data_IF_524706624891
#
_entry.id   IF_524706624891
#
_cell.length_a   1.000
_cell.length_b   1.000
_cell.length_c   1.000
_cell.angle_alpha   90.00
_cell.angle_beta   90.00
_cell.angle_gamma   90.00
#
_symmetry.space_group_name_H-M   'P 1'
#
loop_
_entity.id
_entity.type
_entity.pdbx_description
1 polymer ?
#
# COMPACT_ATOMS: atom_id res chain seq x y z
N UNK A 1 32.90 -13.29 -6.46
CA UNK A 1 31.96 -13.98 -5.05
C UNK A 1 30.93 -13.66 -5.88
N UNK A 2 30.02 -15.06 -5.79
CA UNK A 2 28.68 -14.75 -6.15
C UNK A 2 27.88 -15.15 -5.20
N UNK A 3 27.46 -13.81 -4.62
CA UNK A 3 26.36 -13.94 -3.09
C UNK A 3 24.95 -14.41 -3.77
N UNK A 4 24.62 -15.73 -3.46
CA UNK A 4 23.90 -16.27 -3.74
C UNK A 4 22.07 -15.70 -3.34
N UNK A 5 21.54 -15.08 -3.56
CA UNK A 5 20.06 -14.02 -3.58
C UNK A 5 19.24 -15.58 -3.52
N UNK A 6 18.99 -16.11 -2.63
CA UNK A 6 18.02 -16.56 -1.86
C UNK A 6 16.65 -15.83 -2.26
N UNK A 7 15.85 -15.28 -2.92
CA UNK A 7 14.32 -14.64 -3.25
C UNK A 7 13.34 -15.76 -2.25
N UNK A 8 13.50 -15.54 -0.41
CA UNK A 8 12.43 -15.78 -0.17
C UNK A 8 11.07 -15.52 -0.54
N UNK A 9 10.50 -16.01 -1.81
CA UNK A 9 8.83 -15.42 -1.91
C UNK A 9 8.32 -15.70 -1.05
N UNK A 10 7.55 -15.50 -0.26
CA UNK A 10 6.43 -15.11 0.74
C UNK A 10 5.52 -15.24 -0.17
N UNK A 11 5.00 -16.03 -1.50
CA UNK A 11 3.93 -16.20 -1.68
C UNK A 11 2.22 -16.75 -0.64
N UNK A 12 2.02 -16.11 -0.23
CA UNK A 12 0.50 -16.20 0.39
C UNK A 12 -0.41 -15.88 -1.02
N UNK A 13 -0.44 -16.91 -1.32
CA UNK A 13 -1.38 -17.44 -2.48
C UNK A 13 -3.01 -17.58 -1.81
N UNK A 14 -3.97 -16.52 -1.85
CA UNK A 14 -5.43 -17.13 -1.32
C UNK A 14 -5.52 -16.66 -2.99
N UNK A 15 -6.27 -18.14 -3.01
CA UNK A 15 -6.98 -18.95 -3.58
C UNK A 15 -8.25 -17.76 -3.80
N UNK A 16 -8.94 -17.19 -5.16
CA UNK A 16 -9.99 -16.88 -5.33
C UNK A 16 -10.48 -17.15 -6.39
N UNK A 17 -11.40 -18.41 -6.02
CA UNK A 17 -12.38 -19.18 -7.36
C UNK A 17 -13.19 -18.03 -7.75
N UNK A 18 -13.01 -17.10 -8.93
CA UNK A 18 -14.27 -16.09 -9.07
C UNK A 18 -14.91 -16.97 -10.03
N UNK A 19 -16.20 -17.62 -9.50
CA UNK A 19 -17.36 -18.27 -10.77
C UNK A 19 -17.83 -16.91 -11.63
N UNK A 20 -17.90 -16.73 -12.92
CA UNK A 20 -17.89 -15.51 -13.55
C UNK A 20 -19.51 -16.33 -13.66
N UNK A 21 -20.60 -15.59 -12.80
CA UNK A 21 -22.29 -15.81 -12.73
C UNK A 21 -22.09 -14.25 -14.10
N UNK A 22 -22.20 -14.71 -15.34
CA UNK A 22 -22.99 -13.21 -16.15
C UNK A 22 -24.54 -13.62 -15.49
N UNK A 23 -24.67 -12.04 -15.48
CA UNK A 23 -26.43 -11.27 -15.06
C UNK A 23 -25.98 -10.22 -16.48
N UNK A 24 -27.15 -10.35 -17.50
CA UNK A 24 -27.80 -9.71 -18.46
C UNK A 24 -28.95 -9.06 -17.82
N UNK A 25 -29.06 -7.91 -17.58
CA UNK A 25 -29.66 -7.26 -16.84
C UNK A 25 -29.53 -5.62 -16.58
N UNK A 26 -30.12 -5.12 -17.84
CA UNK A 26 -30.50 -3.70 -18.01
C UNK A 26 -30.86 -2.97 -16.87
N UNK A 27 -30.34 -2.49 -15.64
CA UNK A 27 -30.35 -1.22 -15.12
C UNK A 27 -29.50 -0.79 -14.76
N UNK A 28 -29.34 0.68 -14.88
CA UNK A 28 -28.05 1.96 -15.05
C UNK A 28 -27.00 0.86 -14.06
N UNK A 29 -25.93 0.31 -14.86
CA UNK A 29 -24.86 -0.50 -14.22
C UNK A 29 -23.78 1.02 -13.63
N UNK A 30 -24.48 0.71 -12.42
CA UNK A 30 -23.23 0.95 -11.48
C UNK A 30 -21.74 0.73 -11.77
N UNK A 31 -21.11 1.80 -11.70
CA UNK A 31 -19.84 1.55 -12.61
C UNK A 31 -19.00 0.65 -11.32
N UNK A 32 -18.52 -1.06 -11.63
CA UNK A 32 -17.98 -0.84 -10.71
C UNK A 32 -16.51 -0.59 -10.57
N UNK A 33 -15.64 -0.64 -11.29
CA UNK A 33 -14.69 0.01 -11.42
C UNK A 33 -14.44 1.44 -10.22
N UNK A 34 -15.75 2.03 -10.81
CA UNK A 34 -15.81 3.48 -9.32
C UNK A 34 -15.97 3.00 -8.07
N UNK A 35 -16.54 1.93 -7.92
CA UNK A 35 -16.69 1.12 -6.48
C UNK A 35 -15.72 0.88 -6.07
N UNK A 36 -14.72 0.18 -7.02
CA UNK A 36 -13.70 -0.84 -6.46
C UNK A 36 -12.56 0.59 -6.10
N UNK A 37 -12.28 1.63 -6.87
CA UNK A 37 -11.88 2.85 -6.84
C UNK A 37 -11.97 3.31 -5.24
N UNK A 38 -13.44 3.53 -5.04
CA UNK A 38 -13.91 3.99 -3.60
C UNK A 38 -13.37 3.30 -2.33
N UNK A 39 -13.18 2.01 -2.55
CA UNK A 39 -12.58 1.24 -1.56
C UNK A 39 -11.23 1.17 -1.31
N UNK A 40 -10.57 1.19 -2.60
CA UNK A 40 -8.84 1.18 -2.66
C UNK A 40 -8.74 2.16 -2.43
N UNK A 41 -9.05 3.86 -2.57
CA UNK A 41 -8.58 4.89 -2.15
C UNK A 41 -8.29 4.97 -0.44
N UNK A 42 -9.38 4.29 0.08
CA UNK A 42 -9.04 4.13 1.24
C UNK A 42 -8.03 3.46 2.18
N UNK A 43 -8.31 2.01 1.51
CA UNK A 43 -7.59 0.51 1.59
C UNK A 43 -5.85 1.24 1.29
N UNK A 44 -5.64 1.97 0.66
CA UNK A 44 -4.39 2.74 0.32
C UNK A 44 -3.84 3.24 1.42
N UNK A 45 -4.83 4.02 2.29
CA UNK A 45 -4.15 5.03 3.17
C UNK A 45 -4.15 4.14 4.44
N UNK A 46 -4.77 3.59 4.82
CA UNK A 46 -4.80 2.43 5.93
C UNK A 46 -3.14 1.47 5.62
N UNK A 47 -3.13 1.00 4.52
CA UNK A 47 -2.18 0.28 4.39
C UNK A 47 -0.48 1.21 4.61
N UNK A 48 -0.49 2.54 3.95
CA UNK A 48 0.74 3.20 4.19
C UNK A 48 0.87 3.51 5.77
N UNK A 49 -0.51 3.65 6.26
CA UNK A 49 -0.14 4.20 7.51
C UNK A 49 0.43 3.21 8.69
N UNK A 50 0.23 1.46 7.97
CA UNK A 50 0.74 0.52 8.40
C UNK A 50 2.05 0.53 7.86
N UNK A 51 2.97 0.94 6.84
CA UNK A 51 4.39 0.86 6.81
C UNK A 51 4.93 2.29 7.18
N UNK A 52 3.76 3.29 7.70
CA UNK A 52 4.65 3.90 8.44
C UNK A 52 5.36 3.59 9.99
N UNK A 53 4.17 2.87 10.84
CA UNK A 53 4.59 2.42 11.45
C UNK A 53 5.97 1.41 11.63
N UNK A 54 5.93 0.65 10.83
CA UNK A 54 7.08 -0.19 10.62
C UNK A 54 8.41 0.25 10.09
N UNK A 55 8.42 1.66 9.23
CA UNK A 55 9.86 2.60 9.05
C UNK A 55 10.14 3.45 10.28
N UNK A 56 9.07 3.58 11.40
CA UNK A 56 9.56 4.54 12.03
C UNK A 56 10.14 3.57 12.79
N UNK A 57 10.03 2.07 13.32
CA UNK A 57 10.90 1.30 14.00
C UNK A 57 12.10 1.38 13.53
N UNK A 58 12.10 1.17 11.96
CA UNK A 58 13.11 0.84 11.46
C UNK A 58 14.36 2.07 11.58
N UNK A 59 13.87 3.50 10.95
CA UNK A 59 14.52 4.65 11.44
C UNK A 59 15.16 4.46 12.91
N UNK A 60 14.64 4.48 14.07
CA UNK A 60 14.93 4.82 15.05
C UNK A 60 15.78 3.09 15.59
N UNK A 61 16.11 2.23 15.24
CA UNK A 61 16.78 1.04 15.44
C UNK A 61 18.17 1.28 13.86
N UNK A 62 17.99 2.19 13.09
CA UNK A 62 19.13 2.71 12.10
C UNK A 62 20.18 3.63 12.65
N UNK A 63 19.44 4.88 13.43
CA UNK A 63 20.10 5.87 14.34
C UNK A 63 20.77 4.92 15.68
N UNK A 64 20.55 3.88 16.16
CA UNK A 64 20.77 2.63 17.03
C UNK A 64 21.98 2.02 16.60
N UNK A 65 22.04 1.58 15.48
CA UNK A 65 23.29 1.39 15.10
C UNK A 65 23.90 2.30 14.27
N UNK A 66 24.09 3.69 14.33
CA UNK A 66 25.03 4.66 13.97
C UNK A 66 24.66 5.07 12.87
N UNK A 67 23.65 4.42 11.90
CA UNK A 67 23.65 4.92 10.63
C UNK A 67 22.59 6.00 10.79
N UNK A 68 23.11 7.60 10.79
CA UNK A 68 22.38 8.39 10.68
C UNK A 68 22.01 8.61 9.01
N UNK A 69 22.18 8.62 8.65
CA UNK A 69 22.16 8.99 6.87
C UNK A 69 21.10 8.18 6.52
N UNK A 70 21.10 6.95 6.86
CA UNK A 70 20.10 5.86 6.77
C UNK A 70 19.00 6.19 7.29
N UNK A 71 18.55 6.43 8.67
CA UNK A 71 17.33 6.63 9.73
C UNK A 71 16.72 7.83 8.90
N UNK A 72 17.83 9.44 8.37
CA UNK A 72 16.81 10.78 7.51
C UNK A 72 15.99 9.88 6.75
N UNK A 73 16.62 9.09 5.52
CA UNK A 73 16.45 8.87 4.72
C UNK A 73 14.75 8.11 4.45
N UNK A 74 14.36 7.20 5.94
CA UNK A 74 13.44 6.31 6.23
C UNK A 74 12.98 7.30 6.52
N UNK A 75 13.08 8.50 7.58
CA UNK A 75 12.06 9.58 8.06
C UNK A 75 11.53 10.46 6.90
N UNK A 76 12.61 10.79 5.56
CA UNK A 76 11.86 11.04 4.66
C UNK A 76 11.14 10.62 3.40
N UNK A 77 11.16 9.20 3.26
CA UNK A 77 10.18 8.63 3.07
C UNK A 77 8.65 8.20 3.42
N UNK A 78 9.20 8.15 4.85
CA UNK A 78 7.67 8.36 6.12
C UNK A 78 6.74 9.48 5.28
N UNK A 79 7.87 10.71 5.11
CA UNK A 79 6.74 11.85 5.11
C UNK A 79 5.95 11.90 3.39
N UNK A 80 6.63 11.50 3.02
CA UNK A 80 6.81 11.28 1.05
C UNK A 80 4.61 9.77 1.33
N UNK A 81 5.04 9.09 2.13
CA UNK A 81 3.90 8.48 2.98
C UNK A 81 2.67 9.52 3.04
N UNK A 82 2.89 9.97 3.93
CA UNK A 82 1.33 10.71 4.25
C UNK A 82 1.26 12.19 3.15
N UNK A 83 2.17 12.28 2.45
CA UNK A 83 1.82 13.34 1.55
C UNK A 83 1.01 12.49 0.49
N UNK A 84 1.55 11.43 0.21
CA UNK A 84 0.71 10.35 -0.54
C UNK A 84 -0.78 10.03 -0.10
N UNK A 85 -1.11 9.89 1.39
CA UNK A 85 -2.33 9.77 2.30
C UNK A 85 -3.05 11.05 1.73
N UNK A 86 -2.64 12.35 1.86
CA UNK A 86 -3.32 13.80 1.80
C UNK A 86 -3.81 13.36 0.34
N UNK A 87 -3.03 13.03 -0.57
CA UNK A 87 -3.33 13.13 -2.57
C UNK A 87 -4.58 12.03 -2.45
N UNK A 88 -4.33 10.69 -1.68
CA UNK A 88 -5.33 9.91 -1.55
C UNK A 88 -6.97 10.10 -1.50
N UNK A 89 -7.00 10.58 -0.04
CA UNK A 89 -7.96 11.65 0.30
C UNK A 89 -8.66 12.51 -0.08
N UNK A 90 -7.73 13.26 -1.06
CA UNK A 90 -8.50 14.18 -1.33
C UNK A 90 -8.83 13.45 -3.18
N UNK A 91 -8.32 12.68 -3.61
CA UNK A 91 -8.75 11.82 -4.83
C UNK A 91 -10.16 11.45 -4.71
N UNK A 92 -10.18 10.41 -3.32
CA UNK A 92 -11.61 9.99 -2.59
C UNK A 92 -12.53 11.42 -2.56
N UNK A 93 -12.42 12.55 -1.88
CA UNK A 93 -13.56 13.50 -2.15
C UNK A 93 -13.84 13.69 -3.42
N UNK A 94 -13.06 13.74 -4.48
CA UNK A 94 -13.94 14.31 -6.10
C UNK A 94 -14.02 12.64 -6.81
N UNK A 95 -14.53 12.05 -5.91
CA UNK A 95 -15.04 10.47 -6.68
C UNK A 95 -16.44 11.12 -6.79
#
# INVERSE_FOLDING_TARGET
>A
MLFNKTSVRNHHGHDHDHEHIEHSGAAVAENKDEKTLNILLVHWVNHNESHEEGFREWAEKAREMGKEETAKNIEQAIDYLKKSNEMLLEAKKNM
#
